data_IF_081472130048
#
_entry.id   IF_081472130048
#
_cell.length_a   1.000
_cell.length_b   1.000
_cell.length_c   1.000
_cell.angle_alpha   90.00
_cell.angle_beta   90.00
_cell.angle_gamma   90.00
#
_symmetry.space_group_name_H-M   'P 1'
#
loop_
_entity.id
_entity.type
_entity.pdbx_description
1 polymer ?
#
# COMPACT_ATOMS: atom_id res chain seq x y z
N UNK A 1 -11.38 4.66 12.33
CA UNK A 1 -10.05 6.10 12.70
C UNK A 1 -9.22 4.21 12.87
N UNK A 2 -8.07 3.64 12.33
CA UNK A 2 -7.04 2.91 12.36
C UNK A 2 -5.94 3.74 13.34
N UNK A 3 -5.83 2.94 14.39
CA UNK A 3 -4.84 2.85 15.08
C UNK A 3 -3.26 2.91 14.65
N UNK A 4 -2.68 3.84 14.17
CA UNK A 4 -1.53 4.48 14.16
C UNK A 4 -0.59 3.24 13.71
N UNK A 5 -0.09 3.14 12.56
CA UNK A 5 0.93 2.70 12.19
C UNK A 5 1.88 3.16 12.82
N UNK A 6 3.01 2.45 13.38
CA UNK A 6 3.95 2.78 14.32
C UNK A 6 4.99 3.57 13.39
N UNK A 7 5.54 4.67 14.05
CA UNK A 7 6.37 5.78 12.98
C UNK A 7 8.09 4.62 13.01
N UNK A 8 8.21 4.08 12.01
CA UNK A 8 9.60 3.31 12.01
C UNK A 8 9.78 3.30 11.02
N UNK A 9 11.29 3.35 10.94
CA UNK A 9 12.49 3.03 9.58
C UNK A 9 12.16 2.52 8.70
N UNK A 10 11.84 1.30 9.14
CA UNK A 10 11.30 0.08 8.73
C UNK A 10 10.81 -1.41 9.36
N UNK A 11 9.71 -1.75 8.60
CA UNK A 11 8.77 -2.96 8.85
C UNK A 11 8.70 -4.23 8.21
N UNK A 12 9.21 -5.13 9.66
CA UNK A 12 9.04 -6.69 9.05
C UNK A 12 8.34 -7.50 8.29
N UNK A 13 8.88 -8.32 8.03
CA UNK A 13 7.61 -9.29 6.85
C UNK A 13 6.08 -9.25 7.94
N UNK A 14 6.55 -9.23 9.13
CA UNK A 14 5.21 -9.70 9.98
C UNK A 14 4.55 -8.48 10.43
N UNK A 15 5.38 -7.86 10.41
CA UNK A 15 4.46 -5.73 10.74
C UNK A 15 3.85 -5.92 9.45
N UNK A 16 4.04 -6.07 8.47
CA UNK A 16 3.35 -5.89 6.94
C UNK A 16 2.35 -6.88 6.90
N UNK A 17 2.66 -7.69 7.24
CA UNK A 17 1.15 -8.63 6.93
C UNK A 17 0.42 -8.46 8.13
N UNK A 18 0.65 -8.18 9.18
CA UNK A 18 -0.41 -7.82 10.36
C UNK A 18 -1.18 -6.45 10.11
N UNK A 19 -0.12 -5.37 9.44
CA UNK A 19 -1.11 -4.04 8.97
C UNK A 19 -2.32 -4.31 7.46
N UNK A 20 -1.29 -4.90 6.42
CA UNK A 20 -2.28 -5.18 5.24
C UNK A 20 -3.58 -6.59 5.15
N UNK A 21 -2.88 -7.36 6.40
CA UNK A 21 -4.35 -8.36 6.89
C UNK A 21 -3.92 -9.44 5.86
N UNK A 22 -2.48 -9.83 5.20
CA UNK A 22 -2.60 -10.23 4.18
C UNK A 22 -1.14 -11.42 5.01
N UNK A 23 -1.31 -13.20 4.22
CA UNK A 23 -0.19 -13.97 4.68
C UNK A 23 1.24 -13.56 3.74
N UNK A 24 2.40 -13.94 4.99
CA UNK A 24 3.46 -13.62 4.15
C UNK A 24 3.60 -13.81 2.46
N UNK A 25 3.04 -15.30 2.43
CA UNK A 25 3.36 -15.71 0.81
C UNK A 25 3.00 -14.65 -0.41
N UNK A 26 1.69 -13.88 0.15
CA UNK A 26 1.03 -12.86 -0.51
C UNK A 26 1.63 -11.78 -0.70
N UNK A 27 2.32 -10.96 0.28
CA UNK A 27 3.65 -9.79 0.38
C UNK A 27 4.63 -10.84 -0.63
N UNK A 28 5.50 -11.38 -0.87
CA UNK A 28 6.01 -11.91 -1.54
C UNK A 28 6.09 -12.13 -2.69
N UNK A 29 4.76 -12.69 -3.39
CA UNK A 29 3.98 -12.73 -4.41
C UNK A 29 3.70 -11.27 -4.90
N UNK A 30 3.41 -10.24 -3.99
CA UNK A 30 3.23 -9.23 -4.42
C UNK A 30 4.76 -8.19 -5.02
N UNK A 31 5.78 -8.54 -4.48
CA UNK A 31 7.04 -7.91 -4.55
C UNK A 31 7.84 -8.55 -5.56
N UNK A 32 7.28 -9.62 -6.42
CA UNK A 32 7.75 -10.31 -7.49
C UNK A 32 6.70 -9.23 -8.88
N UNK A 33 5.20 -8.91 -8.39
CA UNK A 33 4.59 -8.92 -9.58
C UNK A 33 4.77 -7.17 -9.68
N UNK A 34 4.67 -6.83 -8.67
CA UNK A 34 4.99 -4.97 -8.31
C UNK A 34 6.36 -4.04 -8.21
N UNK A 35 7.37 -3.79 -9.49
CA UNK A 35 8.31 -3.37 -9.60
C UNK A 35 8.49 -2.29 -8.39
N UNK A 36 7.36 -1.77 -7.88
CA UNK A 36 7.55 -0.74 -6.68
C UNK A 36 7.78 -0.78 -5.82
N UNK A 37 7.23 -2.13 -5.88
CA UNK A 37 7.86 -2.91 -3.82
C UNK A 37 8.64 -3.49 -4.00
N UNK A 38 9.91 -2.53 -3.50
CA UNK A 38 11.39 -3.46 -3.58
C UNK A 38 12.21 -3.15 -2.00
N UNK A 39 11.54 -4.17 -1.27
CA UNK A 39 11.97 -3.95 0.25
C UNK A 39 13.75 -4.04 0.45
N UNK A 40 14.19 -3.76 0.99
CA UNK A 40 15.93 -4.10 1.10
C UNK A 40 16.10 -5.59 1.90
N UNK A 41 17.59 -5.84 1.54
CA UNK A 41 17.41 -7.12 2.62
C UNK A 41 18.68 -6.38 3.43
N UNK A 42 18.33 -7.01 4.82
CA UNK A 42 19.68 -6.82 5.81
C UNK A 42 20.80 -7.64 5.42
N UNK A 43 21.78 -7.83 6.16
CA UNK A 43 22.86 -8.74 6.14
C UNK A 43 22.66 -9.80 6.15
N UNK A 44 21.54 -10.09 7.22
CA UNK A 44 21.17 -11.76 7.24
C UNK A 44 19.88 -12.51 6.83
N UNK A 45 19.61 -11.43 5.26
CA UNK A 45 18.94 -11.64 4.44
C UNK A 45 17.21 -11.54 5.10
N UNK A 46 16.89 -11.00 5.50
CA UNK A 46 15.18 -10.67 6.51
C UNK A 46 15.38 -9.06 5.63
N UNK A 47 13.88 -9.31 5.40
CA UNK A 47 13.25 -7.87 4.32
C UNK A 47 12.96 -6.87 5.20
N UNK A 48 13.53 -5.66 5.38
CA UNK A 48 13.18 -4.66 5.42
C UNK A 48 12.22 -3.54 4.52
N UNK A 49 10.97 -3.55 4.55
CA UNK A 49 9.94 -2.86 3.93
C UNK A 49 9.89 -1.03 4.73
N UNK A 50 9.86 0.00 3.92
CA UNK A 50 9.82 1.10 4.06
C UNK A 50 8.72 1.34 4.32
N UNK A 51 8.16 2.71 4.96
CA UNK A 51 6.97 3.26 4.70
C UNK A 51 5.99 3.09 3.76
N UNK A 52 7.22 4.08 2.67
CA UNK A 52 6.77 3.85 0.97
C UNK A 52 6.42 2.42 0.27
N UNK A 53 7.29 1.52 0.59
CA UNK A 53 6.76 0.32 0.58
C UNK A 53 5.84 -0.65 1.11
N UNK A 54 5.11 -0.37 2.15
CA UNK A 54 3.98 -0.24 3.04
C UNK A 54 3.28 0.56 2.65
N UNK A 55 2.77 1.68 1.92
CA UNK A 55 2.14 2.04 1.46
C UNK A 55 1.65 1.91 0.07
N UNK A 56 2.33 1.36 -0.75
CA UNK A 56 2.41 0.28 -2.15
C UNK A 56 1.32 -0.58 -2.09
N UNK A 57 1.67 -1.59 -0.62
CA UNK A 57 1.14 -2.78 -0.42
C UNK A 57 -0.61 -2.65 -0.02
N UNK A 58 -0.69 -1.76 0.75
CA UNK A 58 -1.70 -1.60 0.97
C UNK A 58 -2.58 -1.08 0.14
N UNK A 59 -1.93 -0.14 -1.17
CA UNK A 59 -2.41 0.28 -2.44
C UNK A 59 -3.28 -0.78 -3.59
N UNK A 60 -1.93 -1.86 -3.42
CA UNK A 60 -2.20 -3.02 -3.82
C UNK A 60 -3.39 -4.14 -3.78
N UNK A 61 -2.93 -4.04 -2.31
CA UNK A 61 -4.28 -4.82 -1.46
C UNK A 61 -5.77 -4.20 -1.89
N UNK A 62 -5.68 -2.53 -1.65
CA UNK A 62 -6.91 -2.07 -1.96
C UNK A 62 -7.49 -2.04 -3.64
N UNK A 63 -7.05 -2.35 -4.34
CA UNK A 63 -7.13 -2.14 -5.84
C UNK A 63 -7.21 -3.90 -6.26
N UNK A 64 -6.54 -5.38 -5.33
CA UNK A 64 -6.99 -6.35 -5.82
C UNK A 64 -8.32 -6.64 -5.11
N UNK A 65 -8.37 -6.33 -3.88
CA UNK A 65 -9.82 -7.03 -2.69
C UNK A 65 -10.99 -5.89 -2.53
N UNK A 66 -10.96 -4.82 -2.60
CA UNK A 66 -11.85 -4.01 -2.79
C UNK A 66 -12.37 -3.42 -4.22
N UNK A 67 -11.51 -3.08 -5.18
CA UNK A 67 -11.61 -2.75 -6.39
C UNK A 67 -11.90 -3.75 -7.30
N UNK A 68 -11.63 -5.33 -6.99
CA UNK A 68 -11.25 -6.59 -7.56
C UNK A 68 -11.11 -6.26 -8.94
N UNK A 69 -9.94 -5.39 -9.08
CA UNK A 69 -8.71 -5.71 -10.17
C UNK A 69 -8.15 -6.72 -10.36
N UNK A 70 -7.36 -7.49 -11.52
CA UNK A 70 -6.59 -8.50 -12.17
C UNK A 70 -5.45 -8.00 -11.15
N UNK A 71 -4.39 -8.40 -11.19
CA UNK A 71 -3.01 -8.03 -11.24
C UNK A 71 -2.70 -7.26 -12.41
N UNK A 72 -2.64 -8.14 -13.63
CA UNK A 72 -2.26 -6.61 -14.93
C UNK A 72 -3.37 -5.68 -15.05
N UNK A 73 -4.47 -5.63 -14.44
CA UNK A 73 -5.38 -4.50 -14.23
C UNK A 73 -4.30 -3.36 -13.12
N UNK A 74 -3.93 -3.90 -12.09
CA UNK A 74 -3.56 -3.11 -11.12
C UNK A 74 -2.41 -2.89 -11.49
N UNK A 75 -1.24 -3.50 -11.97
CA UNK A 75 -0.37 -2.65 -13.01
C UNK A 75 -0.09 -1.75 -13.64
N UNK A 76 -1.52 -2.00 -14.53
CA UNK A 76 -1.94 -1.35 -15.35
C UNK A 76 -2.42 0.43 -15.08
N UNK A 77 -3.26 0.23 -14.16
CA UNK A 77 -3.55 1.50 -13.23
C UNK A 77 -2.27 2.15 -12.57
N UNK A 78 -1.12 1.73 -11.94
CA UNK A 78 0.23 2.33 -11.31
C UNK A 78 1.14 2.91 -11.83
N UNK A 79 0.53 2.15 -13.13
CA UNK A 79 1.68 2.90 -14.29
C UNK A 79 1.26 3.57 -15.22
N UNK A 80 0.31 3.61 -14.82
CA UNK A 80 -0.36 5.34 -15.63
C UNK A 80 0.05 6.63 -15.34
N UNK A 81 0.00 7.39 -15.73
CA UNK A 81 -0.15 9.10 -15.26
C UNK A 81 -1.30 9.45 -14.53
N UNK A 82 -2.59 8.71 -15.21
CA UNK A 82 -3.73 8.71 -14.79
C UNK A 82 -3.67 8.31 -13.61
N UNK A 83 -3.11 7.35 -12.95
CA UNK A 83 -2.90 6.49 -11.42
C UNK A 83 -2.63 7.22 -10.50
N UNK A 84 -1.85 7.94 -10.79
CA UNK A 84 -1.07 9.29 -9.67
C UNK A 84 -2.26 9.98 -9.68
N UNK A 85 -3.04 10.73 -10.35
CA UNK A 85 -3.89 11.92 -10.29
C UNK A 85 -5.11 11.30 -9.98
N UNK A 86 -5.29 10.13 -10.04
CA UNK A 86 -6.66 9.80 -9.74
C UNK A 86 -6.59 9.19 -8.15
N UNK A 87 -5.47 9.07 -7.45
CA UNK A 87 -5.03 8.76 -6.24
C UNK A 87 -5.10 10.13 -5.81
N UNK A 88 -4.00 11.17 -6.37
CA UNK A 88 -4.09 12.39 -5.23
C UNK A 88 -5.68 13.16 -5.79
N UNK A 89 -6.45 12.97 -6.26
CA UNK A 89 -7.92 13.20 -6.60
C UNK A 89 -8.86 12.57 -5.59
N UNK A 90 -9.03 11.47 -5.06
CA UNK A 90 -9.38 10.80 -4.32
C UNK A 90 -9.28 11.06 -2.55
N UNK A 91 -7.99 11.34 -2.34
CA UNK A 91 -7.61 12.00 -1.31
C UNK A 91 -8.25 13.51 -1.22
N UNK A 92 -7.91 14.21 -2.04
CA UNK A 92 -7.95 15.69 -1.89
C UNK A 92 -10.12 15.80 -1.94
N UNK A 93 -10.62 14.74 -2.70
CA UNK A 93 -11.96 14.70 -2.03
C UNK A 93 -12.39 14.29 -0.56
N UNK A 94 -11.42 13.41 -0.45
CA UNK A 94 -11.92 13.20 1.11
C UNK A 94 -11.37 13.69 2.30
N UNK A 95 -10.39 15.05 1.98
CA UNK A 95 -10.07 16.01 2.70
C UNK A 95 -10.74 17.06 2.77
N UNK A 96 -11.85 17.14 1.22
CA UNK A 96 -12.94 18.04 0.94
C UNK A 96 -14.04 18.01 1.84
N UNK A 97 -14.32 16.52 1.76
CA UNK A 97 -15.60 15.83 2.67
C UNK A 97 -15.15 16.44 4.51
N UNK A 98 -13.85 15.97 4.80
CA UNK A 98 -13.55 16.27 6.62
C UNK A 98 -13.41 17.70 6.49
N UNK A 99 -13.39 18.79 5.88
CA UNK A 99 -12.95 20.12 5.68
C UNK A 99 -14.93 20.55 5.61
N UNK A 100 -15.49 20.40 4.85
CA UNK A 100 -16.81 20.75 4.63
C UNK A 100 -17.95 20.21 5.88
N UNK A 101 -17.20 18.74 6.45
CA UNK A 101 -18.06 18.17 7.61
C UNK A 101 -17.79 17.89 8.80
N UNK A 102 -17.39 19.02 9.45
CA UNK A 102 -17.12 19.49 10.45
C UNK A 102 -18.67 19.61 11.54
N UNK A 103 -19.54 18.87 11.14
CA UNK A 103 -20.69 18.14 12.48
C UNK A 103 -20.73 16.74 12.59
N UNK A 104 -20.13 16.79 13.49
CA UNK A 104 -19.86 15.15 14.67
C UNK A 104 -20.41 15.80 15.50
#
# INVERSE_FOLDING_TARGET
MEKGIPERLYYRIRDVCRIAGVKPHVIRYWEQEFKEIRPAKSSKGQRLYTKKDLGRILLVKRLLYEERFTIEGAKRYLSEKGGILREIKKVLLEMKEILEGGKV
#
